data_IF_634486854051
#
_entry.id   IF_634486854051
#
_cell.length_a   1.000
_cell.length_b   1.000
_cell.length_c   1.000
_cell.angle_alpha   90.00
_cell.angle_beta   90.00
_cell.angle_gamma   90.00
#
_symmetry.space_group_name_H-M   'P 1'
#
loop_
_entity.id
_entity.type
_entity.pdbx_description
1 polymer ?
#
# COMPACT_ATOMS: atom_id res chain seq x y z
N UNK A 1 -27.62 57.92 2.43
CA UNK A 1 -29.03 58.57 3.35
C UNK A 1 -29.51 57.32 3.93
N UNK A 2 -30.16 57.56 5.04
CA UNK A 2 -30.73 56.51 6.24
C UNK A 2 -32.30 56.33 5.48
N UNK A 3 -33.22 55.06 5.57
CA UNK A 3 -34.10 55.08 5.46
C UNK A 3 -35.12 55.67 5.59
N UNK A 4 -36.36 55.62 4.74
CA UNK A 4 -37.30 56.23 4.76
C UNK A 4 -38.40 55.49 4.54
N UNK A 5 -39.85 54.90 5.42
CA UNK A 5 -41.54 55.04 5.78
C UNK A 5 -41.86 53.97 4.92
N UNK A 6 -42.59 53.61 6.71
CA UNK A 6 -43.99 52.27 6.20
C UNK A 6 -45.02 52.97 5.60
N UNK A 7 -46.02 52.08 4.84
CA UNK A 7 -46.91 52.77 5.05
C UNK A 7 -48.08 51.97 5.03
N UNK A 8 -48.81 52.09 6.56
CA UNK A 8 -50.16 51.22 6.96
C UNK A 8 -51.42 50.93 6.07
N UNK A 9 -51.77 49.73 6.02
CA UNK A 9 -53.28 49.43 5.75
C UNK A 9 -54.55 49.11 7.05
N UNK A 10 -55.25 49.80 7.30
CA UNK A 10 -56.43 49.19 7.83
C UNK A 10 -57.08 48.12 7.50
N UNK A 11 -57.90 47.41 8.65
CA UNK A 11 -58.88 47.39 9.90
C UNK A 11 -59.90 46.67 9.42
N UNK A 12 -60.55 45.54 9.46
CA UNK A 12 -61.39 45.18 10.03
C UNK A 12 -62.14 44.85 11.27
N UNK A 13 -63.07 44.66 11.45
CA UNK A 13 -64.03 44.47 12.56
C UNK A 13 -63.73 42.91 13.22
N UNK A 14 -63.11 42.75 14.08
CA UNK A 14 -62.61 41.19 14.74
C UNK A 14 -61.82 41.39 15.53
N UNK A 15 -61.49 42.72 15.76
CA UNK A 15 -60.61 42.41 17.12
C UNK A 15 -61.18 42.78 18.62
N UNK A 16 -61.68 41.20 18.89
CA UNK A 16 -61.66 40.55 20.44
C UNK A 16 -60.27 40.19 20.13
N UNK A 17 -59.04 40.73 21.45
CA UNK A 17 -57.90 40.46 22.63
C UNK A 17 -58.18 39.08 22.51
N UNK A 18 -57.55 38.21 21.32
CA UNK A 18 -56.51 36.84 22.03
C UNK A 18 -55.05 37.75 21.86
N UNK A 19 -54.76 38.54 22.96
CA UNK A 19 -53.75 38.79 23.49
C UNK A 19 -53.72 37.77 24.76
N UNK A 20 -52.63 37.19 24.53
CA UNK A 20 -52.46 35.59 25.87
C UNK A 20 -52.44 36.48 27.53
N UNK A 21 -53.43 36.29 28.02
CA UNK A 21 -53.57 36.13 29.50
C UNK A 21 -52.13 35.58 30.35
N UNK A 22 -51.25 36.49 30.46
CA UNK A 22 -49.96 36.00 30.93
C UNK A 22 -50.59 35.31 32.06
N UNK A 23 -50.61 34.03 32.19
CA UNK A 23 -51.32 33.20 33.19
C UNK A 23 -49.20 32.62 34.20
N UNK A 24 -49.24 33.43 35.34
CA UNK A 24 -48.25 33.10 35.80
C UNK A 24 -47.76 31.86 36.46
N UNK A 25 -48.53 30.92 35.79
CA UNK A 25 -48.35 29.65 36.19
C UNK A 25 -47.10 28.87 35.22
N UNK A 26 -46.36 27.67 35.81
CA UNK A 26 -45.13 27.61 35.39
C UNK A 26 -45.46 26.61 34.06
N UNK A 27 -46.37 26.66 33.22
CA UNK A 27 -46.70 25.90 32.08
C UNK A 27 -47.10 26.27 30.56
N UNK A 28 -47.04 27.91 30.88
CA UNK A 28 -46.92 28.81 29.77
C UNK A 28 -46.23 28.28 28.56
N UNK A 29 -46.89 28.62 27.03
CA UNK A 29 -46.24 28.02 26.17
C UNK A 29 -45.27 29.21 25.58
N UNK A 30 -45.55 30.43 25.95
CA UNK A 30 -44.04 31.54 26.23
C UNK A 30 -43.13 31.24 27.32
N UNK A 31 -42.90 29.67 27.65
CA UNK A 31 -41.14 29.53 28.29
C UNK A 31 -40.54 30.04 27.27
N UNK A 32 -39.65 31.13 27.01
CA UNK A 32 -38.23 31.41 26.53
C UNK A 32 -37.58 30.12 27.57
N UNK A 33 -37.54 28.98 27.07
CA UNK A 33 -36.15 28.03 27.65
C UNK A 33 -35.51 28.21 26.43
N UNK A 34 -34.40 29.67 27.21
CA UNK A 34 -33.12 29.58 26.36
C UNK A 34 -32.32 27.92 27.26
N UNK A 35 -32.40 27.19 26.07
CA UNK A 35 -31.59 26.21 26.22
C UNK A 35 -29.77 26.55 26.09
N UNK A 36 -29.65 26.85 27.33
CA UNK A 36 -28.21 26.66 27.55
C UNK A 36 -27.59 25.17 27.35
N UNK A 37 -27.54 24.84 25.59
CA UNK A 37 -26.65 24.27 25.33
C UNK A 37 -25.24 23.92 25.96
N UNK A 38 -25.17 22.98 27.08
CA UNK A 38 -23.69 23.21 28.05
C UNK A 38 -22.86 22.47 26.49
N UNK A 39 -21.87 23.35 26.19
CA UNK A 39 -20.97 23.33 25.03
C UNK A 39 -20.67 21.69 24.92
N UNK A 40 -21.41 20.96 24.13
CA UNK A 40 -20.75 19.61 23.63
C UNK A 40 -19.32 19.53 23.14
N UNK A 41 -18.76 19.13 24.58
CA UNK A 41 -17.07 19.12 24.29
C UNK A 41 -16.82 18.40 22.92
N UNK A 42 -16.84 18.76 21.74
CA UNK A 42 -16.20 18.38 20.52
C UNK A 42 -15.05 18.12 20.24
N UNK A 43 -14.66 17.18 20.91
CA UNK A 43 -13.95 16.15 20.82
C UNK A 43 -13.97 15.29 19.76
N UNK A 44 -14.58 16.18 18.61
CA UNK A 44 -14.55 15.55 16.91
C UNK A 44 -13.34 15.16 16.90
N UNK A 45 -12.26 16.29 16.76
CA UNK A 45 -10.96 15.61 16.87
C UNK A 45 -10.35 14.00 17.59
N UNK A 46 -10.51 13.48 18.75
CA UNK A 46 -10.47 12.54 19.51
C UNK A 46 -11.40 11.26 18.90
N UNK A 47 -12.79 11.48 18.32
CA UNK A 47 -13.67 10.61 18.00
C UNK A 47 -13.47 10.36 16.55
N UNK A 48 -13.11 11.55 15.80
CA UNK A 48 -12.69 11.20 14.27
C UNK A 48 -11.49 10.90 13.81
N UNK A 49 -10.34 10.69 14.87
CA UNK A 49 -9.06 10.88 15.00
C UNK A 49 -8.62 9.30 14.65
N UNK A 50 -9.22 8.48 16.21
CA UNK A 50 -9.06 6.99 15.83
C UNK A 50 -9.65 6.44 15.06
N UNK A 51 -8.40 6.08 13.96
CA UNK A 51 -9.26 5.02 12.92
C UNK A 51 -9.09 3.84 13.40
N UNK A 52 -10.14 2.99 13.47
CA UNK A 52 -10.46 1.32 13.38
C UNK A 52 -9.28 1.36 12.56
N UNK A 53 -8.40 0.51 12.71
CA UNK A 53 -7.87 -0.65 12.13
C UNK A 53 -8.42 -0.83 10.71
N UNK A 54 -9.39 -1.66 11.06
CA UNK A 54 -10.23 -2.20 10.16
C UNK A 54 -10.46 -1.46 9.24
N UNK A 55 -11.16 0.06 9.29
CA UNK A 55 -11.46 0.97 8.55
C UNK A 55 -10.39 1.34 7.85
N UNK A 56 -9.44 1.80 8.60
CA UNK A 56 -8.39 2.17 7.66
C UNK A 56 -7.60 1.49 5.93
N UNK A 57 -7.61 -0.27 6.97
CA UNK A 57 -7.74 -1.10 6.03
C UNK A 57 -8.26 -1.24 4.91
N UNK A 58 -9.76 -1.68 4.88
CA UNK A 58 -10.91 -1.53 4.17
C UNK A 58 -11.11 -0.31 3.08
N UNK A 59 -10.76 1.06 3.66
CA UNK A 59 -10.38 1.89 3.24
C UNK A 59 -9.02 1.70 2.18
N UNK A 60 -8.14 1.40 2.13
CA UNK A 60 -6.67 0.82 1.70
C UNK A 60 -6.91 -0.07 0.61
N UNK A 61 -8.11 -1.33 1.08
CA UNK A 61 -8.20 -2.44 -0.03
C UNK A 61 -9.29 -1.93 -1.28
N UNK A 62 -10.39 -1.08 -0.74
CA UNK A 62 -11.14 -0.17 -1.93
C UNK A 62 -10.06 0.99 -3.12
N UNK A 63 -9.34 1.42 -2.20
CA UNK A 63 -8.64 2.65 -2.96
C UNK A 63 -7.95 1.59 -3.98
N UNK A 64 -7.25 0.49 -4.10
CA UNK A 64 -6.21 -0.17 -4.44
C UNK A 64 -7.16 -1.03 -5.59
N UNK A 65 -8.63 -1.42 -5.18
CA UNK A 65 -9.44 -2.53 -5.82
C UNK A 65 -10.06 -1.22 -7.07
N UNK A 66 -10.24 0.16 -6.72
CA UNK A 66 -10.85 1.21 -7.30
C UNK A 66 -9.70 1.43 -8.61
N UNK A 67 -8.44 1.75 -8.01
CA UNK A 67 -7.22 1.47 -9.30
C UNK A 67 -6.80 1.03 -10.17
N UNK A 68 -7.04 -0.78 -9.91
CA UNK A 68 -7.05 -1.88 -10.95
C UNK A 68 -7.58 -2.18 -12.16
N UNK A 69 -8.77 -0.80 -11.92
CA UNK A 69 -10.08 -0.43 -12.96
C UNK A 69 -9.35 0.44 -13.57
N UNK A 70 -8.55 1.07 -13.60
CA UNK A 70 -7.61 2.34 -14.68
C UNK A 70 -6.95 1.46 -15.46
N UNK A 71 -6.68 1.67 -16.84
CA UNK A 71 -5.67 1.27 -17.30
C UNK A 71 -4.35 2.13 -17.61
N UNK A 72 -4.38 3.07 -16.66
CA UNK A 72 -3.12 4.07 -16.48
C UNK A 72 -2.39 3.07 -15.41
N UNK A 73 -2.08 2.08 -15.19
CA UNK A 73 -1.55 1.77 -14.27
C UNK A 73 0.13 1.15 -14.88
N UNK A 74 0.83 2.03 -14.80
CA UNK A 74 2.31 1.97 -15.40
C UNK A 74 2.83 0.26 -15.06
N UNK A 75 3.71 -0.35 -15.84
CA UNK A 75 3.85 -1.68 -15.92
C UNK A 75 4.15 -1.86 -14.73
N UNK A 76 4.88 -1.43 -13.93
CA UNK A 76 5.79 -1.61 -12.77
C UNK A 76 4.76 -1.60 -11.53
N UNK A 77 3.74 -0.84 -11.58
CA UNK A 77 2.48 -0.78 -10.85
C UNK A 77 1.82 -2.30 -10.76
N UNK A 78 1.51 -2.59 -11.75
CA UNK A 78 0.54 -3.82 -12.32
C UNK A 78 1.14 -4.77 -11.82
N UNK A 79 2.16 -5.39 -10.95
CA UNK A 79 3.28 -6.62 -10.50
C UNK A 79 2.73 -7.11 -8.97
N UNK A 80 1.37 -6.34 -8.36
CA UNK A 80 1.24 -6.49 -7.09
C UNK A 80 -0.39 -7.09 -7.31
N UNK A 81 -0.77 -8.35 -7.50
CA UNK A 81 -1.74 -9.18 -7.42
C UNK A 81 -2.50 -9.36 -6.08
N UNK A 82 -3.07 -8.22 -5.58
CA UNK A 82 -4.19 -8.40 -4.31
C UNK A 82 -4.31 -10.14 -4.32
N UNK A 83 -4.24 -10.96 -5.15
CA UNK A 83 -4.88 -12.33 -4.90
C UNK A 83 -3.73 -13.11 -3.60
N UNK A 84 -2.74 -12.66 -3.52
CA UNK A 84 -1.67 -13.29 -2.10
C UNK A 84 -2.61 -12.85 -1.06
N UNK A 85 -2.75 -11.57 -0.63
CA UNK A 85 -3.55 -11.56 0.75
C UNK A 85 -4.95 -11.76 1.28
N UNK A 86 -5.57 -11.97 -0.45
CA UNK A 86 -7.29 -12.68 -0.50
C UNK A 86 -7.11 -13.94 0.12
N UNK A 87 -6.01 -15.08 -0.20
CA UNK A 87 -5.89 -16.50 0.30
C UNK A 87 -5.39 -16.60 1.62
N UNK A 88 -4.86 -15.61 2.13
CA UNK A 88 -4.03 -16.21 3.71
C UNK A 88 -5.30 -15.65 4.72
N UNK A 89 -6.05 -14.55 4.82
CA UNK A 89 -7.28 -14.85 5.09
C UNK A 89 -8.21 -16.60 5.64
N UNK A 90 -7.95 -17.30 4.54
CA UNK A 90 -8.97 -18.08 4.43
C UNK A 90 -7.79 -18.90 5.19
N UNK A 91 -6.39 -19.07 5.17
CA UNK A 91 -5.39 -20.34 6.14
C UNK A 91 -5.52 -19.89 7.30
N UNK A 92 -5.22 -18.52 7.80
CA UNK A 92 -5.80 -18.15 9.15
C UNK A 92 -7.18 -18.50 9.81
N UNK A 93 -8.40 -18.25 9.12
CA UNK A 93 -9.52 -18.76 9.28
C UNK A 93 -9.63 -19.86 9.61
N UNK A 94 -9.44 -21.03 8.99
CA UNK A 94 -8.76 -22.58 9.30
C UNK A 94 -8.58 -22.99 10.35
N UNK A 95 -7.31 -22.44 10.68
CA UNK A 95 -6.20 -22.65 11.70
C UNK A 95 -6.89 -22.07 12.99
N UNK A 96 -7.28 -20.73 12.96
CA UNK A 96 -8.23 -20.57 14.26
C UNK A 96 -9.60 -21.29 14.42
N UNK A 97 -10.24 -21.64 13.57
CA UNK A 97 -11.28 -22.81 13.87
C UNK A 97 -11.00 -24.13 14.09
N UNK A 98 -9.56 -24.66 13.51
CA UNK A 98 -9.24 -25.80 13.99
C UNK A 98 -9.03 -25.90 15.41
N UNK A 99 -8.32 -24.71 15.94
CA UNK A 99 -7.50 -24.34 17.46
C UNK A 99 -9.54 -24.62 18.27
N UNK A 100 -10.16 -23.21 17.71
CA UNK A 100 -11.25 -22.91 18.83
C UNK A 100 -11.93 -24.59 18.59
N UNK A 101 -12.42 -25.50 17.88
CA UNK A 101 -13.12 -26.69 17.89
C UNK A 101 -12.23 -27.57 18.57
N UNK A 102 -11.22 -27.57 18.92
CA UNK A 102 -9.88 -28.54 19.90
C UNK A 102 -10.12 -28.21 21.20
N UNK A 103 -9.92 -26.75 21.58
CA UNK A 103 -10.04 -26.00 22.60
C UNK A 103 -11.23 -25.84 23.30
N UNK A 104 -12.44 -26.67 22.92
CA UNK A 104 -13.79 -26.77 23.65
C UNK A 104 -13.97 -27.73 24.32
N UNK A 105 -13.15 -28.76 23.92
CA UNK A 105 -13.16 -30.45 24.85
C UNK A 105 -12.12 -30.27 26.07
N UNK A 106 -11.50 -29.36 26.48
CA UNK A 106 -10.88 -29.44 27.94
C UNK A 106 -11.02 -28.44 28.98
N UNK A 107 -12.24 -28.16 29.30
CA UNK A 107 -12.69 -27.31 30.23
C UNK A 107 -12.35 -28.65 31.43
N UNK A 108 -11.28 -28.75 32.19
CA UNK A 108 -11.22 -28.92 33.54
C UNK A 108 -9.56 -28.69 33.72
N UNK A 109 -9.08 -28.07 34.93
CA UNK A 109 -8.24 -27.91 35.63
C UNK A 109 -7.25 -26.71 35.62
N UNK A 110 -6.68 -25.96 36.65
CA UNK A 110 -5.89 -25.49 36.84
C UNK A 110 -5.87 -23.87 36.78
N UNK A 111 -6.71 -23.01 38.18
CA UNK A 111 -5.80 -22.06 38.79
C UNK A 111 -4.42 -21.70 38.66
N UNK A 112 -4.31 -20.27 38.89
CA UNK A 112 -3.34 -19.83 39.30
C UNK A 112 -1.53 -19.12 38.40
N UNK A 113 -1.29 -18.59 38.10
CA UNK A 113 -0.60 -17.49 39.06
C UNK A 113 -0.18 -16.25 38.23
N UNK A 114 -0.24 -15.04 39.13
CA UNK A 114 -0.14 -13.96 39.17
C UNK A 114 1.36 -13.74 38.61
N UNK A 115 1.40 -12.65 37.53
CA UNK A 115 2.53 -12.13 37.45
C UNK A 115 2.63 -10.47 36.90
N UNK A 116 2.43 -9.69 37.78
CA UNK A 116 2.49 -8.27 37.85
C UNK A 116 3.93 -7.79 37.27
N UNK A 117 4.15 -7.29 35.78
CA UNK A 117 5.08 -6.41 35.61
C UNK A 117 4.74 -5.34 35.00
N UNK A 118 5.02 -3.97 35.82
CA UNK A 118 5.09 -3.01 35.59
C UNK A 118 6.26 -2.58 34.51
N UNK A 119 6.15 -1.74 33.55
CA UNK A 119 7.28 -0.89 32.82
C UNK A 119 6.76 -0.24 31.81
N UNK A 120 6.14 1.68 32.23
CA UNK A 120 7.15 2.65 31.95
C UNK A 120 7.62 2.52 30.42
N UNK A 121 7.15 3.41 29.67
CA UNK A 121 7.39 4.69 29.05
C UNK A 121 6.70 5.47 28.75
N UNK A 122 7.51 6.69 29.40
CA UNK A 122 6.65 8.15 29.34
C UNK A 122 7.83 8.92 28.44
N UNK A 123 7.24 9.24 28.05
CA UNK A 123 7.58 10.58 26.70
C UNK A 123 6.36 12.08 26.59
N UNK A 124 7.03 12.22 27.51
CA UNK A 124 6.46 14.13 27.54
C UNK A 124 7.65 14.55 26.25
N UNK A 125 7.12 14.52 25.19
CA UNK A 125 7.39 15.64 24.17
C UNK A 125 6.56 16.52 23.49
N UNK A 126 6.64 17.61 24.29
CA UNK A 126 6.13 19.21 24.14
C UNK A 126 6.73 19.21 22.15
N UNK A 127 5.16 19.81 21.37
CA UNK A 127 5.89 20.52 20.13
C UNK A 127 5.00 21.26 19.79
N UNK A 128 5.01 22.57 20.18
CA UNK A 128 3.78 23.63 19.63
C UNK A 128 4.29 24.19 18.39
N UNK A 129 2.84 23.27 17.79
CA UNK A 129 2.56 24.49 16.24
C UNK A 129 1.50 24.71 16.07
N UNK A 130 1.72 26.38 16.53
CA UNK A 130 0.44 27.29 17.31
C UNK A 130 0.88 27.63 15.13
N UNK A 131 -0.06 27.51 14.02
CA UNK A 131 -0.24 28.92 13.20
C UNK A 131 -1.61 27.88 12.05
N UNK A 132 -2.92 29.08 12.61
CA UNK A 132 -3.46 29.71 11.56
C UNK A 132 -3.66 28.84 10.34
N UNK A 133 -4.76 28.83 9.83
CA UNK A 133 -5.73 29.90 9.05
C UNK A 133 -7.03 29.33 8.55
N UNK A 134 -8.15 29.99 9.27
CA UNK A 134 -9.41 29.98 8.66
C UNK A 134 -9.80 29.67 7.42
N UNK A 135 -11.01 29.04 7.31
CA UNK A 135 -11.58 29.03 6.67
C UNK A 135 -12.93 28.27 6.85
N UNK A 136 -13.84 29.33 7.30
CA UNK A 136 -15.33 28.53 6.66
C UNK A 136 -15.75 29.02 5.57
N UNK A 137 -15.95 27.35 5.16
CA UNK A 137 -17.02 27.65 4.04
C UNK A 137 -17.24 25.85 3.28
N UNK A 138 -18.75 25.85 3.35
CA UNK A 138 -19.08 24.82 2.50
C UNK A 138 -19.81 23.57 3.36
N UNK A 139 -20.97 23.63 3.61
CA UNK A 139 -21.78 22.82 4.26
C UNK A 139 -22.60 22.37 2.72
N UNK A 140 -23.18 21.61 2.42
CA UNK A 140 -23.93 19.96 1.75
C UNK A 140 -22.98 19.00 1.00
N UNK A 141 -23.13 18.05 1.71
CA UNK A 141 -23.16 16.64 0.73
C UNK A 141 -24.38 16.13 2.17
N UNK A 142 -25.86 16.26 1.61
CA UNK A 142 -26.41 15.34 2.13
C UNK A 142 -26.88 13.98 1.61
N UNK A 143 -26.21 13.12 1.81
CA UNK A 143 -26.61 11.81 1.78
C UNK A 143 -25.79 10.68 2.35
N UNK A 144 -26.46 11.08 3.77
CA UNK A 144 -25.94 9.51 4.56
C UNK A 144 -27.42 9.36 6.06
N UNK A 145 -28.20 8.64 4.97
CA UNK A 145 -29.44 8.06 5.61
C UNK A 145 -28.90 6.83 6.57
N UNK A 146 -28.69 7.32 8.19
CA UNK A 146 -29.71 6.78 8.93
C UNK A 146 -29.74 5.19 8.48
N UNK A 147 -28.69 4.20 9.83
CA UNK A 147 -28.86 2.99 10.39
C UNK A 147 -28.34 3.03 11.11
N UNK A 148 -28.82 3.53 12.38
CA UNK A 148 -28.74 3.18 13.69
C UNK A 148 -29.41 1.86 13.85
N UNK A 149 -28.87 0.48 13.88
CA UNK A 149 -29.15 -0.76 14.42
C UNK A 149 -28.28 -1.61 13.53
N UNK A 150 -27.62 -2.03 14.33
CA UNK A 150 -27.15 -3.46 14.64
C UNK A 150 -26.15 -3.19 16.12
N UNK A 151 -27.02 -3.46 17.26
CA UNK A 151 -26.45 -4.49 18.29
C UNK A 151 -26.33 -5.57 18.03
N UNK A 152 -25.43 -6.34 17.92
CA UNK A 152 -25.69 -8.06 18.28
C UNK A 152 -24.48 -8.80 17.57
N UNK A 153 -23.61 -9.38 18.40
CA UNK A 153 -23.05 -10.47 17.96
C UNK A 153 -23.40 -11.57 16.96
N UNK A 154 -23.33 -10.85 15.59
CA UNK A 154 -22.93 -12.43 14.41
C UNK A 154 -21.55 -12.40 13.90
N UNK A 155 -21.45 -13.36 14.15
CA UNK A 155 -20.27 -14.01 13.19
C UNK A 155 -20.30 -13.63 11.62
N UNK A 156 -19.57 -12.60 11.61
CA UNK A 156 -19.25 -11.80 10.08
C UNK A 156 -18.06 -13.04 9.63
N UNK A 157 -18.06 -13.70 9.16
CA UNK A 157 -17.04 -14.67 9.48
C UNK A 157 -17.82 -15.83 8.20
N UNK A 158 -18.41 -15.57 7.26
CA UNK A 158 -19.22 -16.21 6.63
C UNK A 158 -19.34 -15.60 5.17
N UNK A 159 -18.68 -16.65 4.42
CA UNK A 159 -18.88 -16.97 2.53
C UNK A 159 -18.98 -15.85 2.01
N UNK A 160 -19.57 -14.81 2.17
CA UNK A 160 -20.49 -13.39 1.07
C UNK A 160 -19.61 -12.55 0.87
N UNK A 161 -18.34 -12.07 1.22
CA UNK A 161 -17.87 -10.97 0.42
C UNK A 161 -16.86 -11.94 -0.79
N UNK A 162 -17.02 -13.01 -1.12
CA UNK A 162 -16.64 -13.42 -2.25
C UNK A 162 -17.49 -14.10 -3.23
N UNK A 163 -18.44 -13.39 -3.39
CA UNK A 163 -18.73 -14.24 -4.93
C UNK A 163 -20.42 -12.82 -5.03
N UNK A 164 -20.12 -11.46 -4.49
CA UNK A 164 -21.51 -10.64 -5.42
C UNK A 164 -20.54 -9.49 -6.23
N UNK A 165 -21.12 -9.37 -7.24
CA UNK A 165 -21.37 -7.96 -7.93
C UNK A 165 -19.61 -7.50 -8.26
N UNK A 166 -19.10 -7.82 -9.59
CA UNK A 166 -18.14 -7.10 -10.77
C UNK A 166 -19.29 -6.30 -10.86
N UNK A 167 -19.74 -5.05 -10.13
CA UNK A 167 -20.03 -3.51 -10.76
C UNK A 167 -18.88 -2.76 -10.75
N UNK A 168 -18.84 -2.58 -12.01
CA UNK A 168 -17.61 -2.06 -12.40
C UNK A 168 -17.84 -0.28 -12.13
N UNK A 169 -17.10 -0.06 -11.02
CA UNK A 169 -17.19 1.34 -10.06
C UNK A 169 -16.07 2.17 -10.87
N UNK A 170 -16.45 3.23 -11.12
CA UNK A 170 -15.55 3.95 -12.01
C UNK A 170 -14.85 4.53 -10.88
N UNK A 171 -13.42 4.74 -11.42
CA UNK A 171 -12.21 4.95 -11.56
C UNK A 171 -12.80 6.43 -10.00
N UNK A 172 -12.11 6.09 -8.26
CA UNK A 172 -12.19 6.70 -7.44
C UNK A 172 -11.69 7.53 -7.59
N UNK A 173 -11.96 8.95 -8.25
CA UNK A 173 -11.33 10.63 -7.74
C UNK A 173 -12.00 11.28 -6.58
N UNK A 174 -10.77 10.76 -5.59
CA UNK A 174 -10.98 11.48 -4.20
C UNK A 174 -10.78 12.74 -4.30
N UNK A 175 -11.61 13.84 -3.61
CA UNK A 175 -10.97 15.40 -3.18
C UNK A 175 -9.44 15.05 -2.02
N UNK A 176 -9.28 16.28 -2.24
CA UNK A 176 -7.83 16.45 -1.52
C UNK A 176 -7.67 16.27 -0.13
N UNK A 177 -9.17 17.03 0.53
CA UNK A 177 -9.55 16.81 1.87
C UNK A 177 -9.51 15.25 2.64
N UNK A 178 -10.18 14.39 1.27
CA UNK A 178 -10.20 13.09 1.76
C UNK A 178 -8.36 12.52 2.14
N UNK A 179 -7.74 12.47 1.23
CA UNK A 179 -5.92 12.10 1.65
C UNK A 179 -5.09 12.82 2.81
N UNK A 180 -5.71 14.21 2.98
CA UNK A 180 -5.31 14.72 4.46
C UNK A 180 -5.87 14.10 5.49
N UNK A 181 -7.57 13.90 5.48
CA UNK A 181 -7.69 13.28 6.50
C UNK A 181 -7.20 11.95 7.15
N UNK A 182 -7.20 10.88 5.51
CA UNK A 182 -7.09 9.62 5.98
C UNK A 182 -5.59 9.61 6.11
N UNK A 183 -4.62 10.24 5.56
CA UNK A 183 -3.12 10.41 6.12
C UNK A 183 -3.41 10.91 7.48
N UNK A 184 -4.04 11.75 8.48
CA UNK A 184 -3.46 12.11 9.62
C UNK A 184 -4.32 11.07 10.94
N UNK A 185 -5.31 10.17 9.79
CA UNK A 185 -5.50 8.64 10.69
C UNK A 185 -4.94 8.10 10.75
N UNK A 186 -4.21 7.55 9.50
CA UNK A 186 -3.55 7.11 9.35
C UNK A 186 -2.01 7.36 10.75
N UNK A 187 -1.26 7.94 9.73
CA UNK A 187 -0.48 8.87 11.23
C UNK A 187 -0.64 8.81 13.00
N UNK A 188 -1.98 9.02 12.70
CA UNK A 188 -2.13 8.78 14.45
C UNK A 188 -2.19 7.45 14.64
N UNK A 189 -2.58 6.24 13.80
CA UNK A 189 -2.68 5.04 14.16
C UNK A 189 -1.37 4.18 13.87
N UNK A 190 -0.57 4.52 13.52
CA UNK A 190 0.94 4.02 13.11
C UNK A 190 1.66 2.62 13.93
N UNK A 191 1.08 2.84 15.36
CA UNK A 191 1.28 2.14 16.39
C UNK A 191 0.33 0.72 16.23
N UNK A 192 -0.91 1.09 16.36
CA UNK A 192 -1.36 -0.40 15.58
C UNK A 192 -1.43 -0.90 14.74
N UNK A 193 -1.18 -0.11 13.52
CA UNK A 193 -1.03 -1.28 12.29
C UNK A 193 0.10 -2.61 12.36
N UNK A 194 -0.19 -3.73 11.65
CA UNK A 194 0.60 -4.32 11.45
C UNK A 194 1.17 -4.49 10.01
N UNK A 195 2.08 -5.50 9.92
CA UNK A 195 3.25 -5.29 8.77
C UNK A 195 2.13 -5.43 7.06
N UNK A 196 1.19 -6.13 7.72
CA UNK A 196 0.13 -6.18 6.14
C UNK A 196 -1.03 -4.78 6.22
N UNK A 197 -1.07 -4.45 7.03
CA UNK A 197 -1.56 -3.26 7.40
C UNK A 197 -0.95 -1.61 6.36
N UNK A 198 0.64 -1.70 7.45
CA UNK A 198 1.23 -0.89 6.40
C UNK A 198 1.27 -1.08 4.79
N UNK A 199 2.05 -2.20 4.68
CA UNK A 199 1.67 -2.66 2.95
C UNK A 199 0.87 -2.17 2.10
N UNK A 200 -0.48 -2.48 2.41
CA UNK A 200 -1.60 -2.14 2.00
C UNK A 200 -2.14 -0.64 1.83
N UNK A 201 -2.01 -0.24 3.20
CA UNK A 201 -2.23 1.43 3.32
C UNK A 201 -1.01 2.18 2.42
N UNK A 202 -0.22 2.13 2.47
CA UNK A 202 1.34 2.62 1.86
C UNK A 202 0.82 2.44 0.43
N UNK A 203 0.91 1.12 -0.44
CA UNK A 203 0.37 1.00 -1.36
C UNK A 203 -0.86 1.50 -1.78
N UNK A 204 -1.79 1.86 -1.37
CA UNK A 204 -3.11 2.83 -1.92
C UNK A 204 -2.40 4.02 -1.82
N UNK A 205 -1.30 5.10 -0.68
CA UNK A 205 -0.73 6.02 -1.21
C UNK A 205 0.23 6.09 -2.41
N UNK A 206 0.44 4.77 -2.86
CA UNK A 206 1.61 5.19 -3.78
C UNK A 206 1.31 4.61 -5.28
N UNK A 207 -0.06 4.17 -5.29
CA UNK A 207 -0.88 4.11 -6.92
C UNK A 207 -1.28 5.58 -6.83
N UNK A 208 -1.91 6.00 -5.94
CA UNK A 208 -2.65 7.65 -6.23
C UNK A 208 -1.49 8.66 -6.40
N UNK A 209 -0.61 8.33 -6.23
CA UNK A 209 0.65 9.26 -5.70
C UNK A 209 0.30 10.45 -5.09
N UNK A 210 -0.05 10.24 -4.33
CA UNK A 210 -0.51 11.16 -2.71
C UNK A 210 0.99 10.83 -1.95
N UNK A 211 1.47 12.04 -1.66
CA UNK A 211 2.91 11.87 -0.71
C UNK A 211 2.43 12.98 0.36
N UNK A 212 1.85 12.86 1.69
CA UNK A 212 1.88 13.96 3.10
C UNK A 212 2.74 13.49 3.79
N UNK A 213 3.67 12.62 3.68
CA UNK A 213 4.66 12.37 4.79
C UNK A 213 4.22 11.28 5.36
N UNK A 214 3.21 10.32 5.02
CA UNK A 214 3.17 8.98 5.80
C UNK A 214 4.09 8.14 5.41
N UNK A 215 5.07 8.12 4.49
CA UNK A 215 5.96 7.04 3.88
C UNK A 215 7.26 7.12 5.69
N UNK A 216 7.68 8.73 5.40
CA UNK A 216 8.68 8.88 6.61
C UNK A 216 8.04 8.86 7.80
N UNK A 217 6.89 8.69 8.33
CA UNK A 217 5.69 8.59 9.63
C UNK A 217 6.09 7.17 9.75
N UNK A 218 5.86 6.47 8.60
CA UNK A 218 5.68 5.23 8.86
C UNK A 218 7.13 4.13 8.92
N UNK A 219 8.40 5.17 8.76
CA UNK A 219 9.39 4.00 8.87
C UNK A 219 9.87 3.36 10.46
N UNK A 220 9.50 4.40 10.89
CA UNK A 220 10.18 3.65 12.69
C UNK A 220 9.39 2.59 13.27
N UNK A 221 7.90 2.84 13.02
CA UNK A 221 7.00 1.52 13.40
C UNK A 221 7.16 0.79 12.61
N UNK A 222 7.50 0.75 10.74
CA UNK A 222 8.06 -0.10 10.40
C UNK A 222 9.06 -1.05 10.57
N UNK A 223 9.97 -0.29 11.03
CA UNK A 223 10.96 -1.15 11.35
C UNK A 223 11.22 -2.15 13.13
N UNK A 224 10.72 -1.46 14.05
CA UNK A 224 10.10 -2.40 14.76
C UNK A 224 9.09 -3.94 14.62
N UNK A 225 8.50 -3.89 13.20
CA UNK A 225 8.12 -4.58 13.02
C UNK A 225 8.53 -5.70 11.67
N UNK A 226 9.73 -5.60 11.76
CA UNK A 226 10.75 -6.30 10.62
C UNK A 226 10.82 -7.41 10.64
N UNK A 227 10.90 -8.04 11.78
CA UNK A 227 11.05 -9.32 12.63
C UNK A 227 9.99 -9.83 12.33
N UNK A 228 8.72 -9.74 11.79
CA UNK A 228 7.37 -10.14 12.26
C UNK A 228 6.86 -10.14 10.89
N UNK A 229 7.44 -9.59 9.65
CA UNK A 229 7.08 -9.78 8.52
C UNK A 229 6.92 -10.72 7.75
N UNK A 230 5.71 -11.08 7.06
CA UNK A 230 5.57 -11.81 5.50
C UNK A 230 6.33 -11.52 4.71
N UNK A 231 7.03 -12.44 3.82
CA UNK A 231 8.02 -12.03 2.60
C UNK A 231 6.47 -11.09 1.35
N UNK A 232 5.47 -11.25 1.16
CA UNK A 232 4.35 -10.11 0.89
C UNK A 232 4.29 -8.32 1.42
N UNK A 233 4.52 -8.80 2.51
CA UNK A 233 4.55 -7.53 2.83
C UNK A 233 6.16 -6.51 2.96
N UNK A 234 6.26 -7.28 2.96
CA UNK A 234 7.97 -7.16 2.80
C UNK A 234 8.60 -6.41 1.63
N UNK A 235 8.15 -7.29 0.19
CA UNK A 235 8.23 -6.84 -1.06
C UNK A 235 7.69 -5.59 -1.35
N UNK A 236 6.41 -5.43 -1.14
CA UNK A 236 5.66 -3.91 -1.10
C UNK A 236 6.11 -2.99 -0.56
N UNK A 237 6.79 -3.78 0.66
CA UNK A 237 6.87 -2.37 1.47
C UNK A 237 8.03 -1.73 1.10
N UNK A 238 9.17 -2.57 0.76
CA UNK A 238 10.50 -2.18 0.19
C UNK A 238 10.33 -1.55 -0.91
N UNK A 239 9.83 -2.47 -1.74
CA UNK A 239 9.49 -1.37 -2.97
C UNK A 239 8.99 0.25 -2.89
N UNK A 240 7.73 0.15 -2.65
CA UNK A 240 7.17 1.12 -2.44
C UNK A 240 7.97 2.22 -1.42
N UNK A 241 8.75 2.28 -0.26
CA UNK A 241 10.08 2.91 0.68
C UNK A 241 11.10 3.15 -0.64
N UNK A 242 11.65 2.15 -0.90
CA UNK A 242 12.55 2.73 -2.11
C UNK A 242 12.32 3.64 -3.28
N UNK A 243 11.32 3.51 -3.43
CA UNK A 243 10.59 4.57 -4.47
C UNK A 243 10.43 5.98 -3.90
N UNK A 244 10.01 5.90 -2.91
CA UNK A 244 9.26 7.61 -2.11
C UNK A 244 10.56 7.91 -1.25
N UNK A 245 11.18 7.09 -0.34
CA UNK A 245 11.96 8.01 0.90
C UNK A 245 13.39 8.07 -0.03
N UNK A 246 13.82 9.88 0.52
CA UNK A 246 15.46 10.30 -0.27
C UNK A 246 16.10 9.26 -0.17
N UNK A 247 16.90 9.46 -1.38
CA UNK A 247 18.22 8.31 -1.05
C UNK A 247 18.76 8.58 -0.17
N UNK A 248 19.71 7.43 0.51
CA UNK A 248 21.17 7.86 1.52
C UNK A 248 20.43 8.08 2.91
N UNK A 249 18.95 8.82 3.39
CA UNK A 249 18.64 9.08 4.65
C UNK A 249 18.60 8.33 5.37
N UNK A 250 17.79 7.14 4.55
CA UNK A 250 17.52 5.71 5.19
C UNK A 250 18.35 4.29 4.79
N UNK A 251 19.50 4.30 5.29
CA UNK A 251 20.28 3.48 4.67
C UNK A 251 20.27 2.32 5.80
N UNK A 252 20.34 2.77 7.32
CA UNK A 252 20.91 1.87 8.11
C UNK A 252 18.66 0.79 7.87
N UNK A 253 17.98 1.53 8.34
CA UNK A 253 16.62 1.01 7.69
C UNK A 253 16.71 -0.28 6.75
N UNK A 254 17.26 -0.14 5.33
CA UNK A 254 17.10 -0.75 4.22
C UNK A 254 18.59 -2.15 4.38
N UNK A 255 19.19 -1.68 5.26
CA UNK A 255 20.24 -2.66 5.71
C UNK A 255 19.66 -4.01 6.35
N UNK A 256 18.69 -3.24 7.66
CA UNK A 256 17.95 -4.38 8.37
C UNK A 256 17.37 -4.48 7.58
N UNK A 257 16.34 -4.20 6.88
CA UNK A 257 15.51 -5.13 5.97
C UNK A 257 16.30 -5.87 5.34
N UNK A 258 17.68 -5.73 4.39
CA UNK A 258 18.08 -6.51 3.96
C UNK A 258 19.04 -7.42 4.34
N UNK A 259 18.83 -7.49 5.78
CA UNK A 259 19.45 -8.32 6.90
C UNK A 259 18.00 -9.58 6.74
N UNK A 260 16.81 -8.94 6.77
CA UNK A 260 15.95 -9.97 7.45
C UNK A 260 15.70 -10.67 5.76
N UNK A 261 16.13 -10.32 4.32
CA UNK A 261 15.79 -11.58 3.67
C UNK A 261 16.10 -12.74 3.63
N UNK A 262 17.30 -13.61 4.54
CA UNK A 262 17.46 -15.38 4.63
C UNK A 262 15.79 -15.80 5.60
N UNK A 263 15.32 -15.04 6.24
CA UNK A 263 13.82 -15.23 7.52
C UNK A 263 12.99 -15.23 6.04
N UNK A 264 12.94 -14.45 5.18
CA UNK A 264 11.72 -14.35 4.25
C UNK A 264 11.60 -15.20 3.13
N UNK A 265 13.14 -15.79 2.72
CA UNK A 265 13.39 -16.26 1.60
C UNK A 265 12.21 -17.27 0.70
N UNK A 266 11.23 -17.96 1.95
CA UNK A 266 10.80 -19.04 1.19
C UNK A 266 9.56 -18.93 0.66
N UNK A 267 9.11 -17.77 1.19
CA UNK A 267 8.15 -16.98 0.80
C UNK A 267 8.21 -16.60 -0.76
N UNK A 268 9.27 -16.45 -0.87
CA UNK A 268 9.14 -15.28 -2.27
C UNK A 268 9.15 -16.11 -3.26
N UNK A 269 8.78 -15.30 -3.90
CA UNK A 269 8.92 -16.31 -5.64
C UNK A 269 10.10 -15.32 -6.40
N UNK A 270 10.11 -15.77 -7.41
CA UNK A 270 11.27 -15.31 -8.48
C UNK A 270 11.34 -13.91 -8.79
N UNK A 271 10.13 -13.35 -9.23
CA UNK A 271 9.76 -12.21 -9.49
C UNK A 271 9.69 -11.29 -8.13
N UNK A 272 9.59 -11.73 -7.09
CA UNK A 272 9.47 -10.88 -5.60
C UNK A 272 11.10 -10.54 -5.77
N UNK A 273 11.73 -11.97 -5.95
CA UNK A 273 13.51 -11.68 -5.54
C UNK A 273 14.20 -10.38 -6.64
N UNK A 274 13.28 -10.19 -7.50
CA UNK A 274 14.17 -9.93 -8.83
C UNK A 274 13.59 -7.90 -8.33
N UNK A 275 12.70 -7.97 -7.93
CA UNK A 275 12.02 -6.51 -7.55
C UNK A 275 12.67 -6.51 -6.25
N UNK A 276 13.04 -6.97 -5.16
CA UNK A 276 14.20 -6.96 -4.00
C UNK A 276 15.55 -6.70 -4.80
N UNK A 277 16.11 -7.07 -5.63
CA UNK A 277 17.02 -6.93 -5.90
C UNK A 277 17.28 -5.22 -6.66
N UNK A 278 16.40 -5.71 -7.65
CA UNK A 278 16.29 -4.17 -8.51
C UNK A 278 15.84 -2.83 -7.04
N UNK A 279 15.44 -3.01 -5.98
CA UNK A 279 14.94 -1.54 -5.44
C UNK A 279 16.73 -2.04 -4.32
N UNK A 280 17.20 -2.78 -4.07
CA UNK A 280 18.40 -2.61 -2.92
C UNK A 280 19.48 -1.65 -4.44
N UNK A 281 19.48 -2.35 -5.57
CA UNK A 281 20.40 -1.62 -6.73
C UNK A 281 20.00 -0.13 -6.57
N UNK A 282 18.70 0.14 -6.70
CA UNK A 282 17.82 1.66 -7.19
C UNK A 282 18.36 2.83 -5.92
N UNK A 283 18.29 1.66 -4.77
CA UNK A 283 18.95 2.50 -3.44
C UNK A 283 20.55 2.90 -3.51
N UNK A 284 21.04 2.27 -4.08
CA UNK A 284 23.25 1.99 -4.48
C UNK A 284 23.12 1.75 -3.35
N UNK A 285 22.90 0.70 -2.33
CA UNK A 285 23.02 -0.52 -1.54
C UNK A 285 23.57 -1.80 -2.30
N UNK A 286 24.75 -1.90 -2.46
CA UNK A 286 25.41 -2.90 -3.64
C UNK A 286 25.88 -3.69 -2.40
N UNK A 287 25.32 -4.97 -1.85
CA UNK A 287 25.48 -5.56 -1.21
C UNK A 287 25.63 -7.17 -1.72
N UNK A 288 27.02 -7.42 -2.46
CA UNK A 288 26.90 -8.96 -3.13
C UNK A 288 26.28 -10.30 -2.60
N UNK A 289 26.52 -10.12 -1.20
CA UNK A 289 25.73 -11.36 -0.10
C UNK A 289 24.28 -11.69 -0.62
N UNK A 290 23.53 -10.45 -0.75
CA UNK A 290 21.99 -10.60 -1.36
C UNK A 290 22.25 -11.34 -2.74
N UNK A 291 22.78 -11.23 -3.30
CA UNK A 291 22.81 -12.46 -4.62
C UNK A 291 23.09 -13.83 -4.09
N UNK A 292 24.32 -13.51 -3.20
CA UNK A 292 24.72 -14.95 -2.81
C UNK A 292 23.49 -15.89 -1.89
N UNK A 293 22.55 -14.87 -1.83
CA UNK A 293 21.41 -15.23 -0.78
C UNK A 293 20.16 -16.40 -1.50
N UNK A 294 20.32 -15.26 -2.82
CA UNK A 294 18.81 -15.73 -3.59
C UNK A 294 19.24 -16.52 -4.58
N UNK A 295 20.57 -16.47 -5.20
CA UNK A 295 20.81 -16.77 -6.23
C UNK A 295 20.48 -18.45 -6.32
N UNK A 296 20.91 -19.13 -5.13
CA UNK A 296 20.21 -20.74 -5.03
C UNK A 296 19.21 -21.22 -5.47
N UNK A 297 18.14 -20.67 -5.05
CA UNK A 297 16.43 -20.71 -5.15
C UNK A 297 16.56 -20.13 -6.62
N UNK A 298 16.68 -19.27 -7.19
CA UNK A 298 16.30 -18.82 -8.28
C UNK A 298 16.78 -20.03 -9.43
N UNK A 299 18.02 -20.35 -9.03
CA UNK A 299 18.77 -21.37 -10.19
C UNK A 299 17.57 -22.60 -10.02
N UNK A 300 17.31 -23.14 -8.30
CA UNK A 300 16.31 -24.48 -8.25
C UNK A 300 15.03 -23.87 -9.14
N UNK A 301 14.64 -22.98 -9.42
CA UNK A 301 13.34 -22.55 -9.68
C UNK A 301 13.49 -22.29 -11.58
N UNK A 302 15.07 -22.12 -12.19
CA UNK A 302 14.73 -21.50 -13.16
C UNK A 302 14.02 -21.93 -14.28
N UNK A 303 13.77 -23.96 -14.41
CA UNK A 303 13.03 -23.33 -15.37
C UNK A 303 11.44 -23.00 -15.48
N UNK A 304 11.27 -22.63 -14.32
CA UNK A 304 9.77 -22.17 -13.92
C UNK A 304 9.29 -20.52 -14.85
N UNK A 305 10.53 -20.25 -15.29
CA UNK A 305 10.45 -18.60 -15.68
C UNK A 305 9.74 -18.82 -16.97
N UNK A 306 8.51 -18.30 -17.15
CA UNK A 306 8.63 -18.51 -18.69
C UNK A 306 7.92 -16.80 -19.35
N UNK A 307 8.63 -15.58 -18.51
CA UNK A 307 8.82 -14.51 -18.75
C UNK A 307 10.08 -13.94 -19.49
N UNK A 308 9.91 -13.31 -20.70
CA UNK A 308 11.57 -12.99 -21.25
C UNK A 308 11.69 -11.87 -20.58
N UNK A 309 11.07 -10.84 -20.05
CA UNK A 309 11.34 -9.73 -19.67
C UNK A 309 11.91 -9.97 -17.88
N UNK A 310 11.44 -11.15 -16.90
CA UNK A 310 11.84 -11.32 -16.11
C UNK A 310 13.21 -12.24 -16.32
N UNK A 311 13.37 -12.85 -17.15
CA UNK A 311 14.69 -13.38 -17.15
C UNK A 311 15.62 -12.53 -17.46
N UNK A 312 15.71 -11.83 -18.65
CA UNK A 312 16.35 -10.47 -19.26
C UNK A 312 16.99 -9.88 -17.55
N UNK A 313 15.96 -9.09 -17.28
CA UNK A 313 15.96 -8.27 -16.14
C UNK A 313 17.03 -8.76 -14.82
N UNK A 314 16.43 -10.29 -14.49
CA UNK A 314 17.74 -11.35 -13.65
C UNK A 314 18.90 -11.06 -13.92
N UNK A 315 19.17 -11.47 -15.19
CA UNK A 315 20.30 -11.10 -16.68
C UNK A 315 21.06 -10.37 -15.91
N UNK A 316 20.35 -8.97 -15.95
CA UNK A 316 21.02 -7.25 -15.89
C UNK A 316 21.02 -7.04 -14.69
N UNK A 317 20.51 -7.43 -13.77
CA UNK A 317 20.54 -7.32 -11.89
C UNK A 317 22.13 -7.84 -11.68
N UNK A 318 21.58 -8.71 -12.11
CA UNK A 318 23.16 -10.15 -11.24
C UNK A 318 24.30 -9.39 -12.00
N UNK A 319 24.42 -9.08 -13.70
CA UNK A 319 25.45 -8.58 -13.87
C UNK A 319 25.92 -6.72 -12.98
N UNK A 320 25.18 -6.78 -13.06
CA UNK A 320 25.09 -5.00 -11.99
C UNK A 320 25.70 -5.49 -10.87
N UNK A 321 25.62 -6.39 -10.15
CA UNK A 321 25.63 -6.27 -8.61
C UNK A 321 27.22 -7.24 -8.83
N UNK A 322 27.64 -7.57 -9.96
CA UNK A 322 29.01 -8.27 -10.40
C UNK A 322 29.07 -9.40 -9.90
N UNK A 323 28.08 -10.37 -10.02
CA UNK A 323 28.01 -11.81 -9.56
C UNK A 323 28.89 -12.47 -10.19
N UNK A 324 29.61 -13.79 -9.45
CA UNK A 324 31.17 -13.88 -10.45
C UNK A 324 30.34 -15.33 -10.93
N UNK A 325 29.34 -16.18 -9.83
CA UNK A 325 29.48 -17.55 -10.91
C UNK A 325 28.95 -17.38 -11.95
N UNK A 326 29.92 -17.45 -12.80
CA UNK A 326 29.29 -17.75 -14.37
C UNK A 326 28.59 -18.96 -14.50
N UNK A 327 27.99 -20.13 -14.39
CA UNK A 327 27.46 -20.94 -14.62
C UNK A 327 25.93 -20.51 -14.36
N UNK A 328 25.63 -19.90 -13.18
CA UNK A 328 24.49 -19.19 -13.09
C UNK A 328 23.53 -18.46 -14.66
N UNK A 329 25.01 -17.65 -15.69
CA UNK A 329 24.64 -17.26 -16.60
C UNK A 329 24.53 -18.14 -17.54
N UNK A 330 25.17 -19.16 -17.85
CA UNK A 330 25.31 -19.88 -18.50
C UNK A 330 23.83 -20.54 -18.47
N UNK A 331 23.12 -21.09 -17.15
CA UNK A 331 21.81 -21.42 -17.24
C UNK A 331 20.97 -20.27 -17.95
N UNK A 332 20.81 -19.25 -17.68
CA UNK A 332 19.74 -17.87 -18.21
C UNK A 332 20.17 -18.22 -19.22
N UNK A 333 21.04 -18.35 -20.27
CA UNK A 333 21.11 -18.12 -21.80
C UNK A 333 20.59 -20.23 -21.97
N UNK A 334 20.75 -20.92 -21.44
CA UNK A 334 20.26 -21.96 -21.91
C UNK A 334 18.62 -21.96 -21.95
N UNK A 335 18.57 -20.63 -20.82
CA UNK A 335 16.92 -20.73 -20.80
C UNK A 335 15.85 -19.90 -21.83
N UNK A 336 17.33 -18.79 -21.73
CA UNK A 336 16.83 -17.76 -23.08
C UNK A 336 16.46 -18.55 -24.33
N UNK A 337 17.04 -19.19 -24.67
CA UNK A 337 17.22 -20.37 -26.07
C UNK A 337 15.77 -21.11 -26.29
N UNK A 338 15.05 -21.09 -25.22
CA UNK A 338 13.44 -21.77 -24.91
C UNK A 338 12.48 -20.39 -25.18
N UNK A 339 13.04 -19.14 -25.05
CA UNK A 339 11.90 -18.07 -24.66
C UNK A 339 12.28 -17.29 -25.79
N UNK A 340 13.02 -17.53 -26.92
CA UNK A 340 13.62 -16.45 -27.82
C UNK A 340 12.78 -15.05 -28.75
N UNK A 341 11.10 -15.70 -28.72
CA UNK A 341 10.46 -15.40 -29.70
C UNK A 341 9.67 -14.52 -28.81
N UNK A 342 10.05 -14.17 -27.38
CA UNK A 342 9.11 -13.40 -26.34
C UNK A 342 9.64 -12.47 -25.98
N UNK A 343 11.14 -11.83 -26.15
CA UNK A 343 11.77 -10.80 -26.01
C UNK A 343 11.69 -9.85 -27.11
N UNK A 344 11.27 -8.72 -26.31
CA UNK A 344 11.55 -7.19 -26.65
C UNK A 344 12.50 -6.87 -27.32
N UNK A 345 12.69 -5.48 -27.88
CA UNK A 345 13.97 -5.04 -27.93
C UNK A 345 14.73 -4.82 -26.96
N UNK A 346 14.93 -4.06 -26.01
CA UNK A 346 14.97 -3.38 -24.83
C UNK A 346 15.66 -4.94 -23.77
N UNK A 347 14.46 -5.51 -23.76
CA UNK A 347 14.89 -6.62 -23.13
C UNK A 347 16.08 -7.70 -23.44
N UNK A 348 15.89 -8.00 -24.37
CA UNK A 348 16.95 -8.34 -25.55
C UNK A 348 18.00 -7.79 -25.44
N UNK A 349 17.84 -6.37 -25.34
CA UNK A 349 19.49 -5.68 -25.58
C UNK A 349 20.15 -6.14 -24.28
N UNK A 350 19.48 -5.60 -22.94
CA UNK A 350 19.79 -5.33 -21.42
C UNK A 350 20.49 -6.99 -21.32
N UNK A 351 19.83 -8.61 -21.76
CA UNK A 351 20.36 -9.86 -21.60
C UNK A 351 21.49 -9.57 -22.60
N UNK A 352 21.99 -9.63 -23.98
CA UNK A 352 22.82 -9.72 -24.26
C UNK A 352 24.00 -9.00 -23.88
N UNK A 353 24.13 -7.64 -23.93
CA UNK A 353 24.81 -7.09 -22.95
C UNK A 353 25.21 -7.53 -21.83
N UNK A 354 24.47 -7.55 -20.99
CA UNK A 354 24.97 -8.70 -19.34
C UNK A 354 26.12 -10.23 -19.77
N UNK A 355 25.35 -10.86 -20.67
CA UNK A 355 25.88 -12.19 -20.95
C UNK A 355 27.24 -12.03 -21.45
N UNK A 356 27.58 -11.09 -22.48
CA UNK A 356 28.81 -10.50 -23.60
C UNK A 356 29.35 -9.56 -22.49
N UNK A 357 29.39 -8.96 -21.51
CA UNK A 357 30.50 -8.41 -20.60
C UNK A 357 30.43 -9.25 -19.30
N UNK A 358 29.96 -10.01 -19.65
CA UNK A 358 30.68 -11.88 -18.35
C UNK A 358 30.98 -13.18 -19.10
N UNK A 359 31.62 -12.14 -20.10
CA UNK A 359 32.55 -12.92 -21.44
C UNK A 359 31.55 -14.06 -21.83
N UNK A 360 30.62 -14.49 -21.57
CA UNK A 360 29.68 -15.89 -22.40
C UNK A 360 29.18 -15.67 -23.60
N UNK A 361 29.51 -16.82 -24.65
CA UNK A 361 29.55 -16.89 -25.65
C UNK A 361 27.93 -16.86 -26.28
N UNK A 362 27.78 -15.21 -26.96
CA UNK A 362 26.42 -15.46 -26.88
C UNK A 362 26.20 -15.76 -29.05
N UNK A 363 26.78 -15.78 -29.51
CA UNK A 363 27.27 -16.18 -31.17
C UNK A 363 25.88 -17.30 -31.60
N UNK A 364 25.29 -18.29 -30.71
CA UNK A 364 23.95 -18.88 -30.48
C UNK A 364 22.94 -18.20 -30.84
N UNK A 365 22.77 -17.18 -29.71
CA UNK A 365 21.40 -16.18 -29.60
C UNK A 365 21.46 -15.46 -30.75
N UNK A 366 22.45 -14.53 -31.17
CA UNK A 366 22.36 -13.58 -32.30
C UNK A 366 22.50 -14.66 -33.39
N UNK A 367 22.58 -15.44 -34.04
CA UNK A 367 22.61 -16.58 -34.99
C UNK A 367 20.74 -16.48 -35.18
N UNK A 368 20.18 -17.10 -34.09
CA UNK A 368 18.81 -17.50 -34.50
C UNK A 368 17.80 -15.78 -34.07
N UNK A 369 18.33 -14.99 -33.73
CA UNK A 369 17.29 -13.51 -33.65
C UNK A 369 18.16 -12.84 -34.84
N UNK A 370 19.24 -13.04 -35.60
CA UNK A 370 19.51 -12.16 -36.94
C UNK A 370 18.36 -11.47 -37.33
N UNK A 371 17.17 -11.85 -38.14
CA UNK A 371 16.24 -11.17 -38.23
C UNK A 371 15.64 -9.93 -38.02
N UNK A 372 15.05 -10.38 -36.69
CA UNK A 372 14.70 -9.68 -35.46
C UNK A 372 15.76 -8.54 -34.96
N UNK A 373 17.09 -8.29 -34.75
CA UNK A 373 18.15 -7.66 -34.76
C UNK A 373 17.80 -6.65 -35.66
N UNK A 374 17.36 -7.18 -36.92
CA UNK A 374 17.46 -5.64 -38.00
C UNK A 374 16.14 -5.23 -37.66
N UNK A 375 15.19 -5.62 -36.95
CA UNK A 375 13.54 -5.09 -36.75
C UNK A 375 13.87 -4.26 -35.92
N UNK A 376 14.77 -4.68 -34.74
CA UNK A 376 14.88 -3.93 -33.89
C UNK A 376 15.78 -2.79 -33.64
N UNK A 377 16.34 -2.58 -34.92
CA UNK A 377 17.08 -0.93 -35.01
C UNK A 377 16.27 0.32 -34.64
N UNK A 378 15.20 0.16 -35.34
CA UNK A 378 14.54 1.22 -34.88
C UNK A 378 14.17 2.00 -33.27
N UNK A 379 14.01 0.65 -32.43
CA UNK A 379 14.15 0.94 -30.94
C UNK A 379 15.27 1.34 -29.86
N UNK A 380 16.40 0.84 -31.07
CA UNK A 380 17.90 1.20 -30.18
C UNK A 380 18.80 2.64 -30.14
N UNK A 381 18.72 2.88 -29.35
CA UNK A 381 19.89 4.35 -29.06
C UNK A 381 21.05 4.25 -30.09
N UNK A 382 21.71 5.24 -30.63
CA UNK A 382 22.75 4.82 -30.97
C UNK A 382 24.37 4.45 -30.80
N UNK A 383 24.15 4.42 -29.23
CA UNK A 383 25.21 3.27 -28.29
C UNK A 383 24.63 1.73 -28.51
N UNK A 384 23.48 1.84 -28.23
CA UNK A 384 23.08 0.34 -28.28
C UNK A 384 22.85 -0.44 -30.11
N UNK A 385 23.16 0.39 -30.77
CA UNK A 385 23.40 -0.29 -32.71
C UNK A 385 24.87 -0.23 -32.49
N UNK A 386 25.63 0.55 -32.28
CA UNK A 386 27.09 0.28 -32.51
C UNK A 386 27.45 -0.76 -31.56
N UNK A 387 27.11 -0.82 -30.05
CA UNK A 387 27.00 -2.53 -29.31
C UNK A 387 26.43 -3.35 -30.50
N UNK A 388 25.88 -3.34 -30.87
CA UNK A 388 25.64 -5.28 -31.83
C UNK A 388 26.14 -4.68 -33.35
N UNK A 389 26.46 -3.77 -33.61
CA UNK A 389 27.51 -3.48 -34.63
C UNK A 389 28.74 -4.37 -34.25
N UNK A 390 29.15 -4.48 -33.02
CA UNK A 390 30.79 -4.91 -32.74
C UNK A 390 30.50 -6.22 -32.44
N UNK A 391 29.09 -6.65 -31.92
CA UNK A 391 29.08 -7.95 -31.71
C UNK A 391 28.64 -8.72 -33.20
N UNK A 392 28.39 -8.17 -33.78
CA UNK A 392 27.95 -9.06 -35.10
C UNK A 392 29.16 -8.77 -36.05
N UNK A 393 30.11 -8.15 -35.81
CA UNK A 393 31.55 -8.16 -36.66
C UNK A 393 32.34 -8.59 -36.15
N UNK A 394 32.28 -9.08 -35.26
CA UNK A 394 33.26 -10.28 -34.03
C UNK A 394 32.88 -11.52 -33.85
N UNK A 395 31.55 -11.64 -34.71
CA UNK A 395 31.02 -13.17 -34.30
C UNK A 395 31.74 -13.89 -35.98
#
# INVERSE_FOLDING_TARGET
MIFLNCKKYGGGVGRRLCMPNYSGSSDSIYKYKKFVLKKINHKYENVLLFGDVNKLRSTAIELIRGMKNEDKINRDQRNYSCKKYEGIERKRKYQLEEKNILDEENEDDMMNNNENVNNIYNDNNINNDNNIYSDNNINNDNNINNDNNINNNVNIYGKDILTTCEKVTSPLTKKLSFWQIYSIRVKKNLHLLDASDFALILQSFHLYNKDTGVYVASVKCIENKIPQMRGTSFVVLLNILSKRLKKNNYNEFFEKMMNFIPNILYELNIKDMNNILKSFYNLDIMNSKVCEIMYPKILYNMDNINDAHLLSSLCYIFYKYNFEHLHFFECLKKKSLKLMNTFDAQDFYKFIFSLYKKNICVKQIMEEKKNDISAFKSFYNEEQKRFFSEICNMN
#
